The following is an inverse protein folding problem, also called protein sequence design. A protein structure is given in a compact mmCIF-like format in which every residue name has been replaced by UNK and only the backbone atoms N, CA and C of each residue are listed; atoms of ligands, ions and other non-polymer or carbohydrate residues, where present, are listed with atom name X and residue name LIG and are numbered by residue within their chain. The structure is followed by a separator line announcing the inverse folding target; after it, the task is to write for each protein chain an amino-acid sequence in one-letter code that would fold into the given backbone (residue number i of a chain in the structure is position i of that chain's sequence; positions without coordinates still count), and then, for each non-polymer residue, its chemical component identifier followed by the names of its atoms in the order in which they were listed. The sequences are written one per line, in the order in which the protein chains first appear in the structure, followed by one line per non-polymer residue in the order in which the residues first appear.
data_IF_017753076887
#
_entry.id   IF_017753076887
#
_cell.length_a   1.000
_cell.length_b   1.000
_cell.length_c   1.000
_cell.angle_alpha   90.00
_cell.angle_beta   90.00
_cell.angle_gamma   90.00
#
_symmetry.space_group_name_H-M   'P 1'
#
loop_
_entity.id
_entity.type
_entity.pdbx_description
1 polymer ?
#
# COMPACT_ATOMS: atom_id res chain seq x y z
N UNK A 1 67.72 -57.62 34.58
CA UNK A 1 66.91 -57.08 33.65
C UNK A 1 65.39 -55.92 34.14
N UNK A 2 65.73 -54.70 33.82
CA UNK A 2 64.40 -54.44 34.55
C UNK A 2 64.57 -52.53 33.21
N UNK A 3 64.84 -52.15 32.82
CA UNK A 3 64.93 -51.28 31.48
C UNK A 3 63.56 -50.96 31.17
N UNK A 4 63.00 -51.84 30.40
CA UNK A 4 62.04 -51.97 29.82
C UNK A 4 60.71 -51.02 30.01
N UNK A 5 60.49 -51.25 31.15
CA UNK A 5 59.44 -50.98 31.80
C UNK A 5 59.24 -49.48 32.37
N UNK A 6 60.48 -48.73 32.54
CA UNK A 6 60.34 -47.12 32.64
C UNK A 6 60.46 -46.58 31.47
N UNK A 7 60.86 -46.81 30.24
CA UNK A 7 60.64 -46.58 28.77
C UNK A 7 59.30 -47.04 28.64
N UNK A 8 58.86 -47.55 28.84
CA UNK A 8 57.09 -47.58 28.21
C UNK A 8 56.32 -46.76 29.16
N UNK A 9 56.31 -46.51 30.75
CA UNK A 9 55.59 -45.80 31.22
C UNK A 9 55.86 -44.34 31.37
N UNK A 10 57.24 -44.13 30.41
CA UNK A 10 57.45 -42.51 29.94
C UNK A 10 56.94 -42.51 28.35
N UNK A 11 56.99 -43.04 27.51
CA UNK A 11 55.96 -43.06 26.65
C UNK A 11 54.38 -43.33 26.56
N UNK A 12 53.58 -43.61 27.31
CA UNK A 12 52.12 -43.85 27.44
C UNK A 12 51.88 -42.66 28.49
N UNK A 13 52.67 -41.54 29.45
CA UNK A 13 53.06 -40.58 29.64
C UNK A 13 53.00 -39.51 28.75
N UNK A 14 53.89 -39.55 27.68
CA UNK A 14 53.94 -38.70 26.54
C UNK A 14 52.58 -38.98 25.53
N UNK A 15 52.22 -40.05 25.50
CA UNK A 15 50.57 -40.66 24.59
C UNK A 15 49.50 -39.85 25.27
N UNK A 16 49.24 -39.79 26.62
CA UNK A 16 48.48 -39.25 27.28
C UNK A 16 48.63 -37.36 27.11
N UNK A 17 49.70 -37.39 27.22
CA UNK A 17 50.07 -35.40 26.94
C UNK A 17 49.80 -35.36 25.86
N UNK A 18 50.08 -36.04 24.69
CA UNK A 18 49.94 -35.60 23.07
C UNK A 18 48.20 -35.44 23.13
N UNK A 19 47.30 -37.09 23.78
CA UNK A 19 46.05 -36.61 23.26
C UNK A 19 45.47 -35.61 24.10
N UNK A 20 46.08 -34.96 25.07
CA UNK A 20 45.27 -33.96 25.57
C UNK A 20 45.51 -32.77 25.15
N UNK A 21 46.81 -32.36 24.42
CA UNK A 21 46.69 -31.50 23.52
C UNK A 21 46.03 -31.14 22.70
N UNK A 22 46.07 -32.69 21.88
CA UNK A 22 45.41 -32.93 21.03
C UNK A 22 43.80 -32.38 20.90
N UNK A 23 43.13 -32.86 22.07
CA UNK A 23 41.94 -32.74 22.52
C UNK A 23 41.23 -31.08 22.64
N UNK A 24 42.58 -30.30 23.52
CA UNK A 24 42.61 -29.52 23.56
C UNK A 24 42.44 -28.57 22.47
N UNK A 25 43.37 -28.48 21.47
CA UNK A 25 43.30 -28.47 19.94
C UNK A 25 42.08 -28.50 19.17
N UNK A 26 41.62 -29.19 19.26
CA UNK A 26 39.97 -29.31 18.56
C UNK A 26 38.87 -28.80 19.43
N UNK A 27 38.77 -28.92 20.75
CA UNK A 27 38.15 -27.97 21.18
C UNK A 27 37.98 -26.38 21.09
N UNK A 28 39.63 -25.78 20.87
CA UNK A 28 39.68 -24.89 20.71
C UNK A 28 39.50 -24.28 19.01
N UNK A 29 39.49 -25.08 18.26
CA UNK A 29 39.14 -25.07 16.74
C UNK A 29 37.77 -24.94 16.51
N UNK A 30 37.04 -26.06 17.68
CA UNK A 30 35.29 -25.50 17.33
C UNK A 30 34.95 -24.76 17.68
N UNK A 31 35.34 -24.37 18.93
CA UNK A 31 35.14 -22.99 19.59
C UNK A 31 35.15 -21.95 18.79
N UNK A 32 36.74 -21.85 17.77
CA UNK A 32 36.80 -20.57 17.04
C UNK A 32 35.98 -20.70 16.22
N UNK A 33 35.48 -22.02 14.98
CA UNK A 33 34.60 -21.88 14.27
C UNK A 33 33.23 -22.10 14.48
N UNK A 34 32.91 -21.96 15.66
CA UNK A 34 31.23 -21.82 16.21
C UNK A 34 31.20 -20.17 16.37
N UNK A 35 32.14 -19.89 16.62
CA UNK A 35 32.10 -17.72 17.20
C UNK A 35 32.58 -17.32 15.70
N UNK A 36 32.96 -18.03 15.19
CA UNK A 36 33.35 -17.34 13.31
C UNK A 36 31.77 -17.45 12.63
N UNK A 37 30.93 -18.97 12.87
CA UNK A 37 29.53 -18.99 12.16
C UNK A 37 28.64 -17.87 13.00
N UNK A 38 28.84 -17.94 14.04
CA UNK A 38 27.82 -16.71 15.10
C UNK A 38 27.89 -15.48 14.46
N UNK A 39 29.65 -15.03 14.03
CA UNK A 39 29.87 -13.79 13.96
C UNK A 39 28.68 -13.23 12.27
N UNK A 40 28.94 -14.30 11.45
CA UNK A 40 29.05 -14.18 9.91
C UNK A 40 27.13 -14.09 9.80
N UNK A 41 26.70 -15.42 10.81
CA UNK A 41 25.09 -15.21 10.93
C UNK A 41 24.42 -14.23 11.20
N UNK A 42 25.15 -13.09 12.17
CA UNK A 42 25.04 -11.87 12.80
C UNK A 42 25.00 -10.94 12.00
N UNK A 43 26.01 -10.36 11.21
CA UNK A 43 26.90 -9.97 9.95
C UNK A 43 25.65 -9.83 8.92
N UNK A 44 25.37 -11.29 8.61
CA UNK A 44 24.07 -11.27 7.11
C UNK A 44 22.62 -11.10 7.76
N UNK A 45 22.52 -10.30 9.15
CA UNK A 45 21.11 -10.70 9.59
C UNK A 45 20.99 -8.72 9.71
N UNK A 46 22.27 -8.06 9.76
CA UNK A 46 22.86 -6.91 9.66
C UNK A 46 22.35 -6.25 8.51
N UNK A 47 22.99 -7.19 7.34
CA UNK A 47 23.34 -6.43 6.07
C UNK A 47 21.58 -6.74 5.34
N UNK A 48 21.15 -7.86 5.61
CA UNK A 48 19.49 -7.72 5.05
C UNK A 48 18.57 -7.04 5.76
N UNK A 49 18.60 -6.05 7.14
CA UNK A 49 18.03 -5.22 7.35
C UNK A 49 18.18 -3.89 6.75
N UNK A 50 19.68 -3.91 6.20
CA UNK A 50 20.04 -2.44 5.56
C UNK A 50 19.60 -2.51 3.89
N UNK A 51 19.47 -3.92 3.47
CA UNK A 51 19.26 -4.01 1.85
C UNK A 51 17.38 -3.66 2.35
N UNK A 52 17.04 -4.14 2.97
CA UNK A 52 15.83 -4.01 3.48
C UNK A 52 14.96 -2.63 3.53
N UNK A 53 15.82 -2.09 4.47
CA UNK A 53 15.57 -0.48 4.79
C UNK A 53 15.62 0.50 3.31
N UNK A 54 16.62 -0.07 2.37
CA UNK A 54 16.73 0.52 1.29
C UNK A 54 15.88 0.61 -0.12
N UNK A 55 15.19 -0.52 0.31
CA UNK A 55 14.38 -0.94 -0.73
C UNK A 55 12.80 -0.56 0.10
N UNK A 56 12.85 -0.06 1.09
CA UNK A 56 12.01 0.66 2.06
C UNK A 56 11.76 1.93 1.35
N UNK A 57 13.44 2.60 1.60
CA UNK A 57 13.50 3.66 1.11
C UNK A 57 13.24 4.76 2.58
N UNK A 58 13.54 5.86 2.26
CA UNK A 58 13.44 7.25 2.92
C UNK A 58 13.33 8.52 2.33
N UNK A 59 11.91 9.24 2.37
CA UNK A 59 11.83 10.46 1.41
C UNK A 59 12.81 11.46 1.70
N UNK A 60 13.11 11.67 3.04
CA UNK A 60 14.00 12.42 3.12
C UNK A 60 15.90 11.90 2.85
N UNK A 61 16.15 11.04 2.03
CA UNK A 61 17.33 9.85 1.72
C UNK A 61 18.03 9.59 2.71
N UNK A 62 17.34 9.77 4.21
CA UNK A 62 18.60 9.75 5.45
C UNK A 62 19.24 8.02 5.72
N UNK A 63 20.48 8.02 5.73
CA UNK A 63 21.07 6.27 5.78
C UNK A 63 20.48 5.83 6.99
N UNK A 64 20.31 4.07 7.05
CA UNK A 64 19.85 3.44 8.09
C UNK A 64 20.95 4.12 9.51
N UNK A 65 22.00 4.47 9.55
CA UNK A 65 22.60 4.85 10.25
C UNK A 65 22.44 5.98 11.09
N UNK A 66 22.57 7.03 10.00
CA UNK A 66 21.87 8.13 10.84
C UNK A 66 20.51 8.01 11.80
N UNK A 67 19.26 7.44 10.87
CA UNK A 67 17.88 7.36 11.73
C UNK A 67 18.20 6.48 13.09
N UNK A 68 18.86 4.95 12.84
CA UNK A 68 19.16 4.98 14.02
C UNK A 68 19.96 5.42 15.18
N UNK A 69 20.78 6.78 14.96
CA UNK A 69 21.13 7.80 15.89
C UNK A 69 19.88 8.55 16.53
N UNK A 70 19.09 8.85 15.61
CA UNK A 70 18.28 9.98 15.97
C UNK A 70 17.03 8.97 17.00
N UNK A 71 16.55 7.88 16.28
CA UNK A 71 15.39 6.86 16.85
C UNK A 71 15.82 6.90 18.37
N UNK A 72 17.41 6.60 18.63
CA UNK A 72 18.03 6.20 19.38
C UNK A 72 17.88 7.30 20.72
N UNK A 73 18.45 8.83 20.19
CA UNK A 73 17.98 9.90 21.12
C UNK A 73 16.38 9.54 21.83
N UNK A 74 15.48 9.77 21.35
CA UNK A 74 14.13 9.79 21.11
C UNK A 74 13.80 8.80 22.22
N UNK A 75 14.68 7.46 22.05
CA UNK A 75 14.23 6.17 23.08
C UNK A 75 15.02 6.84 24.61
N UNK A 76 15.67 7.25 24.46
CA UNK A 76 16.64 7.80 25.90
C UNK A 76 16.00 8.83 26.48
N UNK A 77 14.71 9.69 25.80
CA UNK A 77 13.80 10.82 26.51
C UNK A 77 12.27 10.15 26.37
N UNK A 78 12.44 9.06 26.37
CA UNK A 78 11.12 7.91 26.95
C UNK A 78 9.92 8.59 25.26
N UNK A 79 10.39 9.15 24.75
CA UNK A 79 9.70 8.94 23.38
C UNK A 79 8.67 8.18 22.73
N UNK A 80 7.44 8.06 22.74
CA UNK A 80 6.29 6.99 22.69
C UNK A 80 6.54 6.63 21.14
N UNK A 81 5.45 5.31 20.62
CA UNK A 81 5.52 4.96 19.01
C UNK A 81 5.63 5.59 18.42
N UNK A 82 4.18 7.17 18.32
CA UNK A 82 3.97 8.25 17.37
C UNK A 82 5.51 8.60 17.00
N UNK A 83 6.25 9.58 18.27
CA UNK A 83 7.67 10.00 17.85
C UNK A 83 8.44 9.07 17.25
N UNK A 84 8.27 8.20 16.80
CA UNK A 84 9.22 7.39 16.36
C UNK A 84 8.68 6.94 14.52
N UNK A 85 7.52 6.48 14.95
CA UNK A 85 7.22 6.88 13.54
C UNK A 85 7.30 8.45 12.82
N UNK A 86 7.06 9.55 12.88
CA UNK A 86 7.73 10.37 12.57
C UNK A 86 8.78 10.43 12.40
N UNK A 87 9.53 10.71 13.45
CA UNK A 87 11.42 10.52 13.11
C UNK A 87 11.41 9.37 11.37
N UNK A 88 11.02 8.17 11.57
CA UNK A 88 10.89 7.23 10.35
C UNK A 88 10.26 7.61 9.24
N UNK A 89 9.27 8.53 8.84
CA UNK A 89 8.95 9.08 7.71
C UNK A 89 7.07 8.18 8.10
N UNK A 90 6.53 8.21 9.54
CA UNK A 90 5.28 7.60 9.39
C UNK A 90 5.19 6.56 8.26
N UNK A 91 6.50 5.28 8.70
CA UNK A 91 6.19 4.44 7.96
C UNK A 91 6.22 3.15 8.90
N UNK A 92 5.17 1.96 9.75
CA UNK A 92 5.41 1.24 10.53
C UNK A 92 6.25 0.15 10.18
N UNK A 93 6.48 0.18 8.92
CA UNK A 93 7.56 -1.15 8.16
C UNK A 93 9.07 -0.68 8.37
N UNK A 94 9.32 0.98 8.00
CA UNK A 94 10.44 1.52 8.26
C UNK A 94 10.54 1.44 9.95
N UNK A 95 9.65 1.30 10.50
CA UNK A 95 9.97 1.92 12.09
C UNK A 95 10.69 0.34 12.43
N UNK A 96 9.88 0.04 12.61
CA UNK A 96 10.14 -1.70 12.63
C UNK A 96 11.64 -1.72 12.04
N UNK A 97 12.30 -1.97 11.11
CA UNK A 97 13.56 -2.58 10.28
C UNK A 97 14.51 -1.53 10.77
N UNK A 98 14.31 -0.35 11.64
CA UNK A 98 14.73 0.45 12.51
C UNK A 98 14.93 0.08 13.89
N UNK A 99 14.38 -0.38 14.26
CA UNK A 99 14.13 -0.85 15.58
C UNK A 99 15.10 -2.51 15.50
N UNK A 100 14.61 -3.39 14.66
CA UNK A 100 15.40 -4.43 14.55
C UNK A 100 16.65 -4.12 14.64
N UNK A 101 17.12 -3.42 13.54
CA UNK A 101 18.43 -3.03 13.54
C UNK A 101 19.10 -2.45 14.57
N UNK A 102 18.68 -1.49 15.52
CA UNK A 102 19.05 -1.27 16.84
C UNK A 102 19.14 -2.87 18.04
N UNK A 103 18.48 -3.40 17.75
CA UNK A 103 18.46 -4.58 18.43
C UNK A 103 19.47 -5.99 18.34
N UNK A 104 19.80 -5.95 17.01
CA UNK A 104 20.78 -6.27 16.30
C UNK A 104 22.42 -5.91 16.75
N UNK A 105 22.37 -4.69 16.53
CA UNK A 105 23.31 -3.47 16.87
C UNK A 105 23.48 -3.95 18.38
N UNK A 106 22.83 -3.08 19.35
CA UNK A 106 22.83 -3.58 20.68
C UNK A 106 23.39 -5.33 21.31
N UNK A 107 22.80 -6.14 20.72
CA UNK A 107 23.17 -7.38 20.71
C UNK A 107 24.91 -8.05 20.47
N UNK A 108 25.24 -7.35 19.50
CA UNK A 108 26.91 -7.10 18.73
C UNK A 108 27.94 -6.34 20.07
N UNK A 109 27.16 -5.50 20.41
CA UNK A 109 27.61 -4.91 21.62
C UNK A 109 27.65 -5.38 23.04
N UNK A 110 26.54 -6.07 23.23
CA UNK A 110 26.61 -6.68 24.63
C UNK A 110 26.14 -5.78 25.57
N UNK A 111 24.92 -4.76 25.05
CA UNK A 111 24.61 -3.55 25.70
C UNK A 111 23.09 -3.91 25.57
N UNK A 112 23.02 -5.42 26.83
CA UNK A 112 21.63 -5.53 27.47
C UNK A 112 20.06 -4.04 27.68
N UNK A 113 20.55 -3.45 28.09
CA UNK A 113 19.44 -2.33 28.58
C UNK A 113 19.16 -1.42 27.58
N UNK A 114 19.48 -1.11 26.22
CA UNK A 114 19.23 -0.39 25.40
C UNK A 114 18.15 -1.79 24.34
N UNK A 115 18.52 -3.35 24.54
CA UNK A 115 17.46 -4.20 24.02
C UNK A 115 16.26 -3.97 24.52
N UNK A 116 15.76 -4.37 25.65
CA UNK A 116 15.03 -4.02 26.73
C UNK A 116 14.36 -2.90 26.50
N UNK A 117 15.04 -1.77 26.19
CA UNK A 117 13.99 -1.10 26.34
C UNK A 117 13.31 -0.50 24.26
N UNK A 118 14.37 -1.12 23.51
CA UNK A 118 13.56 -1.45 22.22
C UNK A 118 12.57 -1.95 21.81
N UNK A 119 12.90 -3.30 22.62
CA UNK A 119 11.78 -4.42 22.56
C UNK A 119 10.66 -3.87 22.70
N UNK A 120 10.41 -3.43 24.54
CA UNK A 120 9.00 -2.59 24.52
C UNK A 120 8.72 -1.97 23.85
N UNK A 121 9.16 -1.06 23.07
CA UNK A 121 8.62 0.00 22.33
C UNK A 121 8.06 -0.89 21.00
N UNK A 122 9.12 -2.06 20.37
CA UNK A 122 8.85 -2.56 19.39
C UNK A 122 7.48 -3.54 19.40
N UNK A 123 7.16 -4.26 20.76
CA UNK A 123 6.12 -4.64 21.30
C UNK A 123 4.77 -4.06 20.78
N UNK A 124 4.54 -2.59 21.31
CA UNK A 124 3.59 -1.50 21.12
C UNK A 124 3.20 -1.39 19.55
N UNK A 125 4.48 -1.31 18.73
CA UNK A 125 4.52 -0.56 17.60
C UNK A 125 3.94 -2.39 17.06
N UNK A 126 4.07 -3.01 17.28
CA UNK A 126 3.26 -4.21 16.63
C UNK A 126 1.94 -4.59 17.13
N UNK A 127 1.45 -4.29 18.29
CA UNK A 127 0.14 -4.07 18.55
C UNK A 127 -0.60 -3.40 17.52
N UNK A 128 -0.40 -2.16 17.21
CA UNK A 128 -0.95 -1.01 17.19
C UNK A 128 -0.69 -1.37 15.20
N UNK A 129 -0.07 -1.94 14.51
CA UNK A 129 0.46 -1.91 12.98
C UNK A 129 1.16 -3.42 12.51
N UNK A 130 0.90 -4.48 13.07
CA UNK A 130 1.59 -5.79 12.99
C UNK A 130 1.15 -5.94 11.14
N UNK A 131 -0.48 -5.92 10.71
CA UNK A 131 -0.56 -5.81 9.52
C UNK A 131 0.23 -4.97 8.41
N UNK A 132 0.07 -3.95 8.77
CA UNK A 132 1.17 -2.78 7.99
C UNK A 132 2.83 -3.04 7.85
N UNK A 133 3.10 -3.52 9.05
CA UNK A 133 4.33 -3.79 9.38
C UNK A 133 4.43 -5.28 7.56
N UNK A 134 4.28 -6.32 8.07
CA UNK A 134 3.75 -7.22 7.20
C UNK A 134 3.94 -7.17 5.83
N UNK A 135 2.68 -6.01 5.35
CA UNK A 135 2.43 -5.90 4.09
C UNK A 135 3.86 -4.91 3.43
N UNK A 136 4.26 -3.99 4.60
CA UNK A 136 5.20 -3.26 3.86
C UNK A 136 6.22 -4.03 3.50
N UNK A 137 6.91 -4.69 4.56
CA UNK A 137 7.61 -5.88 3.94
C UNK A 137 7.56 -7.22 3.15
N UNK A 138 6.43 -7.25 2.94
CA UNK A 138 5.69 -8.33 1.83
C UNK A 138 6.40 -7.57 0.57
N UNK A 139 5.88 -6.56 0.19
CA UNK A 139 5.76 -5.33 -0.92
C UNK A 139 6.97 -4.74 -1.12
N UNK A 140 7.92 -4.64 -0.25
CA UNK A 140 9.44 -3.66 -0.17
C UNK A 140 9.88 -3.74 -1.41
N UNK A 141 10.11 -4.93 -1.91
CA UNK A 141 11.08 -5.53 -3.05
C UNK A 141 9.92 -4.89 -4.58
N UNK A 142 8.97 -5.41 -4.90
CA UNK A 142 8.18 -4.83 -5.70
C UNK A 142 7.77 -3.38 -5.78
N UNK A 143 8.14 -2.56 -4.70
CA UNK A 143 7.90 -1.20 -5.29
C UNK A 143 9.36 -0.76 -5.10
N UNK A 144 10.43 -1.19 -4.55
CA UNK A 144 11.77 -0.93 -5.10
C UNK A 144 12.30 -1.19 -6.45
N UNK A 145 11.62 -2.05 -6.83
CA UNK A 145 11.76 -2.43 -8.21
C UNK A 145 10.85 -1.86 -9.73
N UNK A 146 10.08 -1.12 -8.96
CA UNK A 146 9.27 0.21 -9.91
C UNK A 146 10.46 1.34 -10.11
N UNK A 147 10.28 1.21 -10.75
CA UNK A 147 10.31 2.67 -11.41
C UNK A 147 9.56 4.30 -10.63
N UNK A 148 10.93 4.91 -9.54
CA UNK A 148 10.20 5.50 -8.55
C UNK A 148 11.24 6.32 -7.58
N UNK A 149 11.06 7.76 -7.07
CA UNK A 149 12.10 7.97 -6.02
C UNK A 149 11.72 7.16 -4.58
N UNK A 150 11.91 7.45 -3.88
CA UNK A 150 11.62 6.78 -2.19
C UNK A 150 10.59 7.16 -2.07
N UNK A 151 10.08 8.78 -2.37
CA UNK A 151 9.06 9.50 -1.94
C UNK A 151 7.52 8.92 -2.50
N UNK A 152 7.83 8.40 -4.24
CA UNK A 152 6.24 7.78 -4.37
C UNK A 152 6.71 5.79 -3.69
N UNK A 153 7.40 5.34 -3.55
CA UNK A 153 6.96 4.07 -2.58
C UNK A 153 7.09 4.29 -1.58
N UNK A 154 7.06 5.11 -0.78
CA UNK A 154 6.09 5.34 0.19
C UNK A 154 5.06 5.77 0.58
N UNK A 155 4.74 6.64 -0.85
CA UNK A 155 3.27 7.21 -1.18
C UNK A 155 1.98 5.93 -1.50
N UNK A 156 2.91 4.95 -1.98
CA UNK A 156 2.38 3.99 -2.99
C UNK A 156 1.90 2.80 -1.21
N UNK A 157 3.05 2.66 -0.33
CA UNK A 157 3.02 2.12 0.50
C UNK A 157 1.91 2.89 1.16
N UNK A 158 1.56 3.64 1.74
CA UNK A 158 0.18 4.27 2.43
C UNK A 158 -0.61 4.47 2.38
N UNK A 159 -1.07 4.37 0.48
CA UNK A 159 -1.76 4.13 -0.02
C UNK A 159 -2.31 2.27 0.06
N UNK A 160 -1.45 1.35 0.10
CA UNK A 160 -1.54 -0.06 0.57
C UNK A 160 -1.85 -0.37 1.92
N UNK A 161 -1.28 0.41 2.81
CA UNK A 161 -1.57 0.70 4.48
C UNK A 161 -3.47 0.90 4.27
N UNK A 162 -3.80 2.06 3.59
CA UNK A 162 -5.14 2.69 3.55
C UNK A 162 -6.48 1.37 3.54
N UNK A 163 -5.51 1.62 1.88
CA UNK A 163 -7.13 0.57 1.05
C UNK A 163 -7.13 -1.13 0.89
N UNK A 164 -5.56 -1.59 0.84
CA UNK A 164 -5.24 -3.14 1.20
C UNK A 164 -5.94 -3.39 3.01
N UNK A 165 -4.69 -2.91 3.66
CA UNK A 165 -4.54 -3.50 4.81
C UNK A 165 -5.98 -3.21 5.50
N UNK A 166 -6.71 -1.65 5.49
CA UNK A 166 -7.32 -1.63 6.27
C UNK A 166 -8.62 -1.65 6.17
N UNK A 167 -9.09 -1.12 4.57
CA UNK A 167 -10.48 -0.61 3.83
C UNK A 167 -10.55 -2.35 3.04
N UNK A 168 -9.86 -2.79 2.05
CA UNK A 168 -10.16 -4.26 1.64
C UNK A 168 -10.71 -3.59 0.24
N UNK A 169 -10.79 -2.57 0.14
CA UNK A 169 -11.90 -1.77 -0.97
C UNK A 169 -11.21 -2.00 -2.63
N UNK A 170 -11.88 -2.23 -3.39
CA UNK A 170 -11.13 -2.21 -4.89
C UNK A 170 -11.39 -0.32 -5.19
N UNK A 171 -12.72 -0.32 -4.67
CA UNK A 171 -12.94 1.26 -5.49
C UNK A 171 -12.00 2.12 -4.79
N UNK A 172 -11.20 1.58 -3.15
CA UNK A 172 -11.05 2.52 -2.07
C UNK A 172 -8.84 2.95 -3.11
N UNK A 173 -8.71 1.44 -3.48
CA UNK A 173 -7.82 1.28 -4.18
C UNK A 173 -7.38 2.19 -5.25
N UNK A 174 -8.49 1.61 -6.34
CA UNK A 174 -8.46 3.08 -7.84
C UNK A 174 -9.01 4.21 -7.44
N UNK A 175 -9.33 5.16 -6.49
CA UNK A 175 -9.49 6.32 -6.07
C UNK A 175 -8.48 6.63 -5.61
N UNK A 176 -7.60 6.12 -4.75
CA UNK A 176 -6.29 6.21 -4.37
C UNK A 176 -5.32 6.30 -5.18
N UNK A 177 -5.38 5.02 -6.00
CA UNK A 177 -4.21 5.37 -7.46
C UNK A 177 -4.38 6.41 -8.55
N UNK A 178 -5.39 6.87 -8.20
CA UNK A 178 -6.32 8.20 -9.53
C UNK A 178 -5.61 9.20 -8.72
N UNK A 179 -5.32 9.60 -7.37
CA UNK A 179 -4.95 10.43 -6.87
C UNK A 179 -3.47 10.80 -6.52
N UNK A 180 -2.78 9.48 -6.64
CA UNK A 180 -1.36 9.49 -6.56
C UNK A 180 -0.65 9.65 -8.07
N UNK A 181 -1.16 9.02 -9.50
CA UNK A 181 -1.13 9.22 -10.37
C UNK A 181 -1.87 10.47 -11.42
N UNK A 182 -0.88 10.90 -12.16
CA UNK A 182 -1.37 11.43 -13.03
C UNK A 182 -2.78 10.61 -14.26
N UNK A 183 -3.11 10.99 -15.01
CA UNK A 183 -3.68 10.32 -16.28
C UNK A 183 -3.22 9.63 -17.22
N UNK A 184 -1.50 9.48 -17.30
CA UNK A 184 -0.86 8.85 -18.10
C UNK A 184 -0.37 7.38 -17.55
N UNK A 185 -0.12 7.69 -16.25
CA UNK A 185 0.89 7.40 -15.59
C UNK A 185 -0.49 5.64 -14.33
N UNK A 186 -1.84 6.29 -14.28
CA UNK A 186 -2.60 5.17 -13.53
C UNK A 186 -2.49 3.71 -14.09
N UNK A 187 -1.99 3.57 -15.20
CA UNK A 187 -1.90 1.98 -15.53
C UNK A 187 -0.77 1.56 -14.94
N UNK A 188 0.46 2.49 -14.95
CA UNK A 188 1.50 2.00 -13.61
C UNK A 188 1.45 1.69 -12.58
N UNK A 189 0.46 2.84 -12.24
CA UNK A 189 0.06 2.08 -10.79
C UNK A 189 -0.89 1.29 -10.64
N UNK A 190 -1.62 1.17 -11.58
CA UNK A 190 -2.72 -0.06 -11.38
C UNK A 190 -1.39 -1.70 -11.35
N UNK A 191 -0.48 -1.82 -12.84
CA UNK A 191 0.32 -2.89 -12.35
C UNK A 191 1.37 -2.75 -10.93
N UNK A 192 1.93 -1.82 -10.64
CA UNK A 192 2.59 -1.90 -8.66
C UNK A 192 1.78 -2.41 -8.18
N UNK A 193 0.60 -1.96 -8.22
CA UNK A 193 -0.08 -2.33 -6.93
C UNK A 193 -0.54 -3.55 -7.67
N UNK A 194 -1.05 -4.10 -8.54
CA UNK A 194 -0.81 -5.73 -8.97
C UNK A 194 -0.13 -6.30 -8.26
N UNK A 195 1.44 -6.06 -8.92
CA UNK A 195 2.62 -6.91 -8.09
C UNK A 195 2.85 -7.11 -6.70
N UNK A 196 2.50 -5.61 -5.66
CA UNK A 196 2.69 -5.65 -4.34
C UNK A 196 1.21 -6.42 -3.97
N UNK A 197 0.12 -6.59 -4.85
CA UNK A 197 -0.83 -7.51 -3.80
C UNK A 197 -0.32 -9.24 -4.65
N UNK A 198 0.74 -9.67 -5.32
CA UNK A 198 0.64 -11.06 -6.01
C UNK A 198 1.98 -10.83 -4.78
N UNK A 199 3.21 -10.14 -4.83
CA UNK A 199 4.15 -10.44 -3.63
C UNK A 199 3.94 -10.47 -2.14
N UNK A 200 2.38 -9.86 -1.59
CA UNK A 200 2.21 -10.33 -0.31
C UNK A 200 1.02 -11.75 -0.24
N UNK A 201 0.65 -12.09 -1.45
CA UNK A 201 0.14 -13.04 -1.12
C UNK A 201 1.16 -14.54 -1.57
N UNK A 202 2.47 -14.04 -2.17
CA UNK A 202 3.39 -14.74 -2.66
C UNK A 202 3.94 -15.22 -0.81
N UNK A 203 4.13 -14.02 -0.56
CA UNK A 203 4.80 -13.96 0.94
C UNK A 203 4.47 -15.41 2.26
N UNK A 204 5.20 -15.87 2.65
CA UNK A 204 5.30 -16.78 3.75
C UNK A 204 4.10 -16.51 4.52
N UNK A 205 4.12 -15.09 5.10
CA UNK A 205 2.58 -14.65 5.77
C UNK A 205 2.21 -13.32 5.44
N UNK A 206 0.69 -13.65 4.60
CA UNK A 206 0.20 -12.30 4.14
C UNK A 206 0.13 -11.31 4.90
N UNK A 207 -0.13 -10.60 4.92
CA UNK A 207 -0.84 -8.93 5.83
C UNK A 207 -1.91 -8.78 6.00
N UNK A 208 -3.08 -9.64 5.26
CA UNK A 208 -4.29 -10.09 5.29
C UNK A 208 -4.57 -11.71 4.90
N UNK A 209 -5.89 -12.40 4.70
CA UNK A 209 -5.74 -13.57 4.30
C UNK A 209 -6.13 -13.74 2.73
N UNK A 210 -4.91 -14.41 2.32
CA UNK A 210 -4.76 -14.63 0.97
C UNK A 210 -6.03 -14.69 -0.24
N UNK A 211 -7.17 -14.89 0.46
CA UNK A 211 -8.47 -15.14 -0.68
C UNK A 211 -9.01 -13.72 -0.96
N UNK A 212 -9.14 -12.64 0.24
CA UNK A 212 -9.24 -10.82 0.36
C UNK A 212 -8.13 -10.74 -0.74
N UNK A 213 -7.14 -10.90 -0.49
CA UNK A 213 -6.03 -10.16 -1.62
C UNK A 213 -6.25 -10.81 -2.98
N UNK A 214 -6.50 -12.27 -3.42
CA UNK A 214 -6.86 -12.63 -4.72
C UNK A 214 -7.96 -11.89 -5.20
N UNK A 215 -9.19 -11.71 -4.23
CA UNK A 215 -10.10 -11.34 -4.51
C UNK A 215 -9.59 -9.57 -5.66
N UNK A 216 -8.55 -8.57 -4.55
CA UNK A 216 -8.32 -7.35 -5.25
C UNK A 216 -7.91 -7.63 -6.28
N UNK A 217 -6.81 -8.20 -6.52
CA UNK A 217 -6.18 -8.86 -7.34
C UNK A 217 -6.91 -9.18 -8.75
N UNK A 218 -7.97 -9.74 -8.68
CA UNK A 218 -8.40 -10.31 -9.63
C UNK A 218 -9.67 -8.70 -10.08
N UNK A 219 -10.01 -8.17 -8.94
CA UNK A 219 -10.78 -7.00 -9.34
C UNK A 219 -10.19 -5.98 -10.03
N UNK A 220 -8.70 -5.89 -9.42
CA UNK A 220 -7.61 -5.12 -9.80
C UNK A 220 -7.45 -5.19 -11.29
N UNK A 221 -7.55 -6.74 -11.68
CA UNK A 221 -7.20 -6.92 -13.29
C UNK A 221 -8.09 -6.82 -14.23
N UNK A 222 -9.22 -6.73 -13.41
CA UNK A 222 -10.62 -6.41 -14.41
C UNK A 222 -11.06 -4.89 -14.67
N UNK A 223 -9.65 -4.12 -14.09
CA UNK A 223 -9.95 -2.34 -14.50
C UNK A 223 -8.79 -2.05 -15.21
N UNK A 224 -8.29 -2.86 -16.38
CA UNK A 224 -7.29 -2.40 -17.57
C UNK A 224 -7.97 -0.98 -18.23
N UNK A 225 -9.20 -0.99 -18.32
CA UNK A 225 -9.82 0.03 -19.23
C UNK A 225 -10.25 1.82 -18.79
N UNK A 226 -9.58 1.30 -17.38
CA UNK A 226 -9.73 2.97 -16.29
C UNK A 226 -9.17 4.11 -17.13
N UNK A 227 -8.29 4.06 -17.79
CA UNK A 227 -7.36 5.18 -18.56
C UNK A 227 -8.48 5.32 -20.14
N UNK A 228 -9.12 4.66 -20.64
CA UNK A 228 -10.31 4.96 -21.29
C UNK A 228 -11.23 5.39 -21.32
N UNK A 229 -11.46 5.37 -19.77
CA UNK A 229 -12.65 6.00 -18.97
C UNK A 229 -12.15 7.66 -18.66
N UNK A 230 -10.89 7.10 -17.92
CA UNK A 230 -10.33 8.80 -17.73
C UNK A 230 -10.61 9.86 -19.41
N UNK A 231 -9.64 9.38 -20.11
CA UNK A 231 -9.95 9.96 -21.27
C UNK A 231 -11.64 9.91 -21.79
N UNK A 232 -12.85 9.05 -21.46
CA UNK A 232 -14.10 9.51 -21.62
C UNK A 232 -14.38 10.78 -20.47
N UNK A 233 -13.71 10.64 -19.60
CA UNK A 233 -14.78 12.15 -18.13
C UNK A 233 -13.74 12.99 -19.48
N UNK A 234 -12.41 13.12 -19.74
CA UNK A 234 -11.95 14.19 -20.60
C UNK A 234 -12.79 15.14 -21.45
N UNK A 235 -13.14 14.24 -22.45
CA UNK A 235 -13.22 14.41 -23.54
C UNK A 235 -14.83 14.84 -23.08
N UNK A 236 -15.43 14.20 -22.19
CA UNK A 236 -16.72 14.92 -21.70
C UNK A 236 -16.82 16.25 -20.87
N UNK A 237 -15.48 16.55 -20.40
CA UNK A 237 -15.79 17.71 -20.09
C UNK A 237 -15.44 18.93 -20.92
N UNK A 238 -14.26 18.37 -21.44
CA UNK A 238 -14.25 19.46 -22.81
C UNK A 238 -15.43 19.94 -24.03
N UNK A 239 -16.38 19.05 -23.88
CA UNK A 239 -17.27 19.29 -24.68
C UNK A 239 -18.73 20.20 -23.48
N UNK A 240 -18.59 20.63 -22.22
CA UNK A 240 -19.12 21.14 -21.78
C UNK A 240 -19.50 22.75 -22.58
N UNK A 241 -20.84 23.56 -22.20
CA UNK A 241 -21.05 24.65 -23.48
C UNK A 241 -20.11 25.91 -22.69
N UNK A 242 -19.79 25.36 -20.92
CA UNK A 242 -19.20 26.86 -20.25
C UNK A 242 -18.01 26.64 -20.12
N UNK A 243 -17.02 27.54 -20.38
CA UNK A 243 -15.52 27.36 -20.10
C UNK A 243 -15.24 28.14 -18.31
N UNK A 244 -16.33 28.23 -18.00
CA UNK A 244 -15.70 28.40 -15.87
C UNK A 244 -16.48 26.84 -15.92
N UNK A 245 -17.33 26.52 -15.53
CA UNK A 245 -17.18 24.88 -15.24
C UNK A 245 -16.34 23.74 -15.92
N UNK A 246 -15.92 24.17 -17.19
CA UNK A 246 -14.97 23.49 -18.02
C UNK A 246 -13.11 23.53 -16.54
N UNK A 247 -13.07 24.70 -16.14
CA UNK A 247 -12.17 24.97 -15.09
C UNK A 247 -11.92 23.99 -13.80
N UNK A 248 -13.47 23.92 -13.43
CA UNK A 248 -13.37 23.50 -11.94
C UNK A 248 -13.97 22.61 -11.94
N UNK A 249 -14.29 21.43 -13.26
CA UNK A 249 -14.08 19.78 -13.39
C UNK A 249 -12.39 18.83 -13.88
N UNK A 250 -12.06 18.35 -13.00
CA UNK A 250 -11.07 17.22 -13.16
C UNK A 250 -11.36 15.83 -13.50
N UNK A 251 -10.90 15.80 -14.75
CA UNK A 251 -11.16 14.63 -15.15
C UNK A 251 -11.04 13.41 -14.38
N UNK A 252 -10.40 13.17 -13.52
CA UNK A 252 -9.80 12.55 -12.42
C UNK A 252 -10.82 12.76 -11.08
N UNK A 253 -11.11 13.96 -10.77
CA UNK A 253 -12.18 13.89 -9.72
C UNK A 253 -13.81 13.56 -9.97
N UNK A 254 -13.97 13.63 -11.83
CA UNK A 254 -15.15 12.96 -12.13
C UNK A 254 -14.99 11.36 -12.17
N UNK A 255 -13.93 11.13 -12.62
CA UNK A 255 -13.74 9.80 -12.57
C UNK A 255 -14.30 9.06 -10.95
N UNK A 256 -13.55 9.85 -10.22
CA UNK A 256 -13.56 9.42 -8.15
C UNK A 256 -14.89 9.12 -7.78
N UNK A 257 -15.31 10.66 -8.18
CA UNK A 257 -17.11 10.47 -8.31
C UNK A 257 -17.75 9.63 -8.71
N UNK A 258 -17.82 9.15 -9.90
CA UNK A 258 -18.35 8.11 -10.20
C UNK A 258 -18.20 6.62 -9.59
N UNK A 259 -16.57 6.75 -9.21
CA UNK A 259 -16.33 5.10 -8.70
C UNK A 259 -16.98 5.36 -7.25
N UNK A 260 -16.90 6.66 -6.83
CA UNK A 260 -17.94 6.66 -5.26
C UNK A 260 -19.12 5.61 -5.20
N UNK A 261 -20.25 6.71 -6.48
CA UNK A 261 -21.66 5.68 -6.66
C UNK A 261 -21.53 4.27 -6.94
N UNK A 262 -19.87 4.31 -7.31
CA UNK A 262 -20.19 2.18 -7.26
C UNK A 262 -19.96 1.80 -6.11
N UNK A 263 -19.43 2.52 -4.97
CA UNK A 263 -18.92 2.09 -3.93
C UNK A 263 -20.08 2.59 -2.66
N UNK A 264 -20.72 3.12 -2.79
CA UNK A 264 -21.70 3.83 -1.74
C UNK A 264 -23.13 3.54 -2.45
N UNK A 265 -23.68 3.76 -3.22
CA UNK A 265 -24.96 4.07 -4.31
C UNK A 265 -24.95 5.45 -4.26
N UNK A 266 -26.12 5.55 -5.55
CA UNK A 266 -26.27 7.05 -5.72
C UNK A 266 -28.18 7.00 -5.51
N UNK A 267 -28.46 8.23 -4.87
CA UNK A 267 -29.77 8.34 -4.61
C UNK A 267 -30.19 8.94 -5.53
N UNK A 268 -31.52 9.79 -6.27
CA UNK A 268 -32.01 10.63 -6.65
C UNK A 268 -32.16 12.21 -6.66
N UNK A 269 -31.54 12.36 -5.16
CA UNK A 269 -31.15 13.44 -4.78
C UNK A 269 -29.95 14.03 -5.00
N UNK A 270 -28.83 13.11 -5.06
CA UNK A 270 -27.17 12.98 -5.45
C UNK A 270 -27.55 13.44 -7.18
N UNK A 271 -28.37 12.16 -8.01
CA UNK A 271 -28.43 12.30 -9.80
C UNK A 271 -29.07 14.10 -10.02
N UNK A 272 -30.08 14.33 -9.39
CA UNK A 272 -30.55 15.35 -9.65
C UNK A 272 -29.42 16.63 -8.90
N UNK A 273 -28.48 16.53 -7.83
CA UNK A 273 -27.63 17.92 -7.61
C UNK A 273 -26.18 17.32 -8.62
N UNK A 274 -25.77 16.33 -9.02
CA UNK A 274 -24.89 16.17 -10.70
C UNK A 274 -25.57 16.46 -11.40
N UNK A 275 -27.22 16.95 -11.80
CA UNK A 275 -27.78 17.02 -13.12
C UNK A 275 -27.45 18.75 -12.82
N UNK A 276 -27.73 19.38 -11.76
CA UNK A 276 -27.24 20.83 -11.56
C UNK A 276 -25.99 21.77 -11.99
N UNK A 277 -25.90 20.48 -11.58
CA UNK A 277 -23.88 20.64 -11.38
C UNK A 277 -23.15 21.04 -12.85
N UNK A 278 -23.73 19.46 -13.46
CA UNK A 278 -23.41 20.40 -14.62
C UNK A 278 -23.93 20.53 -15.67
N UNK A 279 -24.88 20.82 -15.80
CA UNK A 279 -26.31 21.31 -16.46
C UNK A 279 -26.80 22.51 -16.62
N UNK A 280 -26.78 23.69 -15.23
CA UNK A 280 -26.86 24.49 -14.38
C UNK A 280 -28.53 24.57 -14.36
N UNK A 281 -29.27 25.49 -14.28
CA UNK A 281 -30.86 25.71 -14.20
C UNK A 281 -31.61 24.89 -15.34
N UNK A 282 -30.93 25.08 -16.49
CA UNK A 282 -31.66 24.76 -17.88
C UNK A 282 -32.38 22.65 -17.81
N UNK A 283 -33.41 22.49 -18.12
CA UNK A 283 -33.89 21.27 -18.01
C UNK A 283 -32.81 20.45 -18.94
N UNK A 284 -33.42 21.24 -20.07
CA UNK A 284 -32.16 20.64 -21.48
C UNK A 284 -31.14 20.83 -21.32
N UNK A 285 -30.16 21.00 -20.84
CA UNK A 285 -28.57 21.26 -20.37
C UNK A 285 -28.50 20.18 -19.52
N UNK A 286 -29.49 19.80 -18.29
CA UNK A 286 -29.41 18.70 -17.98
C UNK A 286 -29.48 17.55 -17.98
N UNK A 287 -30.56 17.48 -19.09
CA UNK A 287 -30.61 16.22 -19.69
C UNK A 287 -30.15 15.84 -20.98
N UNK A 288 -29.23 16.79 -21.67
CA UNK A 288 -28.20 16.63 -22.31
C UNK A 288 -27.17 15.71 -21.93
N UNK A 289 -26.91 16.47 -20.98
CA UNK A 289 -25.51 16.12 -19.96
C UNK A 289 -26.09 14.58 -18.93
N UNK A 290 -26.81 14.41 -18.22
CA UNK A 290 -26.86 13.47 -17.90
C UNK A 290 -27.48 11.75 -19.21
N UNK A 291 -27.50 12.29 -20.12
CA UNK A 291 -27.30 11.87 -21.46
C UNK A 291 -25.91 10.76 -21.89
N UNK A 292 -24.90 12.08 -21.32
CA UNK A 292 -23.77 11.79 -21.56
C UNK A 292 -22.99 11.63 -20.39
N UNK A 293 -23.17 11.67 -19.54
CA UNK A 293 -22.72 10.69 -17.95
C UNK A 293 -23.61 9.20 -17.87
N UNK A 294 -24.17 9.09 -17.95
CA UNK A 294 -25.13 7.52 -18.18
C UNK A 294 -23.75 6.56 -18.93
N UNK A 295 -23.74 7.51 -20.17
CA UNK A 295 -22.60 5.45 -20.43
C UNK A 295 -21.03 5.90 -19.85
N UNK A 296 -20.67 6.65 -19.21
CA UNK A 296 -19.32 6.99 -18.24
C UNK A 296 -20.16 6.07 -16.90
N UNK A 297 -21.10 6.36 -16.72
CA UNK A 297 -21.66 5.27 -15.50
C UNK A 297 -21.26 3.28 -15.93
N UNK A 298 -22.70 3.70 -16.84
CA UNK A 298 -22.47 2.19 -17.58
C UNK A 298 -21.05 1.57 -18.00
N UNK A 299 -20.00 2.07 -18.09
CA UNK A 299 -18.63 1.56 -18.78
C UNK A 299 -18.05 1.45 -17.35
N UNK A 300 -17.85 1.41 -16.11
CA UNK A 300 -17.30 1.34 -14.70
C UNK A 300 -16.76 -0.10 -14.79
N UNK A 301 -15.99 -0.38 -14.63
CA UNK A 301 -15.79 -2.12 -14.66
C UNK A 301 -16.63 -2.48 -13.29
N UNK A 302 -17.02 -3.71 -14.05
CA UNK A 302 -17.94 -4.81 -12.86
C UNK A 302 -17.59 -5.08 -11.28
N UNK A 303 -16.38 -5.02 -11.10
CA UNK A 303 -15.27 -5.62 -10.26
C UNK A 303 -15.25 -4.19 -9.16
N UNK A 304 -15.78 -2.64 -9.40
CA UNK A 304 -15.85 -1.74 -8.82
C UNK A 304 -17.12 -1.24 -7.82
N UNK A 305 -18.15 -2.25 -8.88
CA UNK A 305 -19.61 -2.38 -8.14
C UNK A 305 -19.27 -3.30 -6.80
N UNK A 306 -20.27 -2.25 -5.47
CA UNK A 306 -20.44 -3.48 -4.33
C UNK A 306 -21.00 -4.61 -4.89
N UNK A 307 -22.02 -4.67 -5.59
CA UNK A 307 -22.78 -6.07 -6.05
C UNK A 307 -23.36 -5.83 -7.61
N UNK A 308 -23.84 -6.83 -7.90
CA UNK A 308 -24.39 -6.06 -9.27
C UNK A 308 -25.86 -5.46 -9.25
N UNK A 309 -26.81 -5.20 -8.62
CA UNK A 309 -27.67 -4.93 -7.95
C UNK A 309 -27.69 -3.40 -8.34
N UNK A 310 -26.63 -2.79 -7.36
CA UNK A 310 -26.08 -1.56 -7.21
C UNK A 310 -26.03 -0.62 -8.41
N UNK A 311 -25.51 -1.61 -9.55
CA UNK A 311 -25.18 -0.97 -10.70
C UNK A 311 -26.20 -0.76 -11.33
N UNK A 312 -27.43 -1.30 -11.38
CA UNK A 312 -28.94 -1.59 -11.96
C UNK A 312 -29.39 -0.47 -11.13
N UNK A 313 -29.40 -0.26 -9.63
CA UNK A 313 -30.14 0.84 -9.22
C UNK A 313 -29.58 2.37 -9.41
N UNK A 314 -28.44 2.20 -9.90
CA UNK A 314 -27.72 3.45 -10.00
C UNK A 314 -28.04 4.30 -11.50
N UNK A 315 -27.87 3.11 -12.26
CA UNK A 315 -28.24 3.43 -13.93
C UNK A 315 -30.08 3.45 -14.07
N UNK A 316 -30.83 3.41 -13.41
CA UNK A 316 -32.28 2.99 -13.27
C UNK A 316 -32.54 4.78 -12.26
N UNK A 317 -31.96 4.91 -11.62
CA UNK A 317 -32.02 6.65 -10.56
C UNK A 317 -31.50 7.84 -11.81
N UNK A 318 -30.62 7.54 -12.75
CA UNK A 318 -30.16 8.35 -14.19
C UNK A 318 -31.45 7.98 -14.81
N UNK A 319 -31.67 7.16 -15.13
CA UNK A 319 -32.99 6.94 -16.26
C UNK A 319 -34.51 7.78 -15.98
N UNK A 320 -34.71 7.27 -14.63
CA UNK A 320 -36.05 7.90 -14.07
C UNK A 320 -35.88 9.29 -13.91
N UNK A 321 -34.99 10.08 -13.65
CA UNK A 321 -34.31 11.36 -13.47
C UNK A 321 -34.63 12.18 -14.89
N UNK A 322 -33.96 11.17 -16.02
CA UNK A 322 -34.30 11.70 -17.45
C UNK A 322 -35.77 11.59 -17.90
N UNK A 323 -35.90 10.58 -17.22
CA UNK A 323 -38.10 10.38 -17.81
C UNK A 323 -38.60 12.10 -16.86
N UNK A 324 -38.32 11.91 -15.81
CA UNK A 324 -39.09 13.29 -14.83
C UNK A 324 -38.77 14.62 -15.44
N UNK A 325 -37.37 14.79 -16.20
CA UNK A 325 -37.21 16.25 -17.03
C UNK A 325 -37.63 16.39 -17.79
N UNK A 326 -37.19 15.06 -18.70
CA UNK A 326 -38.54 14.92 -20.13
C UNK A 326 -39.54 15.35 -20.19
N UNK A 327 -40.23 14.40 -19.42
CA UNK A 327 -41.80 14.97 -19.01
C UNK A 327 -41.89 16.67 -18.59
N UNK A 328 -41.18 16.97 -17.54
CA UNK A 328 -40.97 18.58 -17.00
C UNK A 328 -41.26 19.37 -18.16
N UNK A 329 -39.96 19.12 -19.36
CA UNK A 329 -39.71 19.71 -20.43
C UNK A 329 -41.07 19.63 -21.58
N UNK A 330 -41.23 18.48 -21.52
CA UNK A 330 -42.80 18.07 -22.56
C UNK A 330 -44.08 19.20 -21.70
N UNK A 331 -44.10 19.48 -20.48
CA UNK A 331 -45.04 20.31 -20.06
C UNK A 331 -45.25 21.61 -19.51
N UNK A 332 -43.72 22.07 -19.79
CA UNK A 332 -42.93 23.78 -20.10
C UNK A 332 -43.97 24.51 -21.50
N UNK A 333 -44.93 24.98 -20.32
CA UNK A 333 -46.43 25.56 -21.40
C UNK A 333 -45.95 26.97 -22.50
N UNK A 334 -45.98 26.27 -24.03
CA UNK A 334 -46.37 27.00 -24.89
C UNK A 334 -47.18 28.65 -24.23
N UNK A 335 -46.32 29.70 -23.67
CA UNK A 335 -46.80 30.85 -23.48
C UNK A 335 -48.64 30.87 -24.05
N UNK A 336 -49.39 31.06 -22.61
CA UNK A 336 -50.40 31.61 -23.03
C UNK A 336 -51.67 31.79 -24.46
N UNK A 337 -52.01 30.46 -24.76
CA UNK A 337 -53.20 29.88 -25.32
C UNK A 337 -52.83 29.32 -27.20
N UNK A 338 -52.44 28.42 -26.90
CA UNK A 338 -53.11 27.71 -28.11
C UNK A 338 -52.93 25.97 -27.85
N UNK A 339 -53.62 25.12 -27.26
CA UNK A 339 -53.67 23.74 -27.10
C UNK A 339 -53.99 23.18 -28.63
N UNK A 340 -52.92 22.22 -28.89
CA UNK A 340 -53.14 21.21 -30.60
C UNK A 340 -52.33 20.17 -29.77
N UNK A 341 -52.96 18.62 -29.76
CA UNK A 341 -52.50 17.88 -29.65
C UNK A 341 -51.72 17.01 -30.92
N UNK A 342 -50.64 17.01 -30.56
CA UNK A 342 -49.89 16.56 -32.01
C UNK A 342 -50.02 14.75 -32.04
N UNK A 343 -50.02 14.46 -33.15
CA UNK A 343 -50.85 12.99 -33.54
C UNK A 343 -49.15 12.56 -33.88
#
# INVERSE_FOLDING_TARGET
MPQSSAQSAAEEVGMLFSQKAESSSKALAQRVLRTVDNRVQKVEGIQQLNELYEQLGHPAQLSLGLLTRHVRLALASDSGVEALLALTGDDPARTSVVLQYMVAQARAQGREGDIERVQKVQAQLHTRYDRQIQAGLNIALALAAAEGDAALRQAVRTLYYSSVVRKQSLPSIIQALLALFDEERVNDGLRVMARALADDIAAHRPSVPSIRLRTLLSGLQGCTQLSSLLHSCRWFIERLSSRERQAELSPVCLLQRLLGYAGTGIDSDEVQSLSRELGGENLSSQLVLLNQVYPLIQRLPLAVWSDPASRQDALQSFLSLMGEHTQSEGIVQVSAGLTRPIR
#
